data_IF_950303601339
#
_entry.id   IF_950303601339
#
_cell.length_a   1.000
_cell.length_b   1.000
_cell.length_c   1.000
_cell.angle_alpha   90.00
_cell.angle_beta   90.00
_cell.angle_gamma   90.00
#
_symmetry.space_group_name_H-M   'P 1'
#
loop_
_entity.id
_entity.type
_entity.pdbx_description
1 polymer ?
#
# COMPACT_ATOMS: atom_id res chain seq x y z
N UNK A 1 10.19 -15.18 -3.32
CA UNK A 1 9.41 -13.99 -3.02
C UNK A 1 10.97 -12.79 -3.07
N UNK A 2 10.10 -11.58 -3.46
CA UNK A 2 11.50 -10.21 -3.54
C UNK A 2 10.84 -8.92 -2.29
N UNK A 3 9.55 -9.26 -1.74
CA UNK A 3 8.94 -8.47 -0.54
C UNK A 3 8.44 -8.92 0.57
N UNK A 4 8.32 -8.32 1.47
CA UNK A 4 7.56 -9.18 2.68
C UNK A 4 6.54 -8.30 3.06
N UNK A 5 5.42 -8.55 3.72
CA UNK A 5 4.45 -7.64 4.41
C UNK A 5 4.68 -8.34 5.94
N UNK A 6 4.52 -7.63 6.72
CA UNK A 6 4.75 -8.01 8.22
C UNK A 6 2.95 -8.40 8.48
N UNK A 7 3.30 -10.03 9.11
CA UNK A 7 2.17 -10.05 9.56
C UNK A 7 1.63 -8.97 10.34
N UNK A 8 -0.07 -8.89 10.54
CA UNK A 8 -0.96 -7.89 11.56
C UNK A 8 0.38 -6.23 11.05
N UNK A 9 1.13 -6.20 10.15
CA UNK A 9 1.81 -4.83 10.68
C UNK A 9 2.98 -5.36 11.55
N UNK A 10 3.11 -6.13 12.28
CA UNK A 10 4.00 -5.90 13.49
C UNK A 10 5.36 -5.65 13.19
N UNK A 11 6.17 -4.66 13.84
CA UNK A 11 7.19 -4.36 13.44
C UNK A 11 8.34 -4.72 14.56
N UNK A 12 9.23 -5.14 14.88
CA UNK A 12 10.56 -4.85 15.65
C UNK A 12 11.75 -5.28 15.19
N UNK A 13 12.34 -3.85 16.09
CA UNK A 13 14.48 -3.84 15.38
C UNK A 13 15.02 -5.31 15.12
N UNK A 14 14.40 -6.23 15.73
CA UNK A 14 15.10 -7.92 15.46
C UNK A 14 14.63 -8.44 14.47
N UNK A 15 13.26 -7.73 13.98
CA UNK A 15 12.33 -8.59 12.71
C UNK A 15 12.88 -7.50 11.53
N UNK A 16 13.30 -6.46 11.17
CA UNK A 16 14.10 -5.96 11.35
C UNK A 16 15.42 -6.19 10.25
N UNK A 17 15.76 -6.22 11.45
CA UNK A 17 17.18 -6.69 10.92
C UNK A 17 17.62 -8.17 10.93
N UNK A 18 16.70 -9.07 10.85
CA UNK A 18 16.55 -10.47 10.66
C UNK A 18 15.87 -10.62 8.79
N UNK A 19 15.39 -9.52 8.30
CA UNK A 19 14.95 -10.24 6.92
C UNK A 19 15.45 -9.02 6.00
N UNK A 20 15.98 -7.87 6.53
CA UNK A 20 16.59 -6.60 6.01
C UNK A 20 17.20 -7.03 4.85
N UNK A 21 18.07 -8.36 4.84
CA UNK A 21 19.53 -8.64 3.93
C UNK A 21 18.86 -9.51 2.68
N UNK A 22 17.43 -10.05 2.95
CA UNK A 22 16.58 -11.29 2.24
C UNK A 22 15.57 -10.98 1.09
N UNK A 23 15.30 -9.52 1.51
CA UNK A 23 14.06 -9.16 0.69
C UNK A 23 14.57 -7.73 0.22
N UNK A 24 13.82 -7.29 -0.84
CA UNK A 24 14.46 -5.93 -1.05
C UNK A 24 13.35 -4.67 -0.99
N UNK A 25 12.40 -5.01 -0.45
CA UNK A 25 11.12 -4.48 0.82
C UNK A 25 10.55 -4.71 1.91
N UNK A 26 9.96 -4.53 2.47
CA UNK A 26 9.30 -4.87 3.94
C UNK A 26 8.70 -3.58 4.16
N UNK A 27 7.09 -4.22 4.02
CA UNK A 27 5.94 -3.31 4.79
C UNK A 27 5.15 -3.81 5.97
N UNK A 28 4.68 -2.22 6.38
CA UNK A 28 3.78 -2.66 7.59
C UNK A 28 2.67 -2.41 7.00
N UNK A 29 1.53 -1.95 8.16
CA UNK A 29 -0.05 -1.56 7.98
C UNK A 29 -0.11 -0.11 8.21
N UNK A 30 0.68 0.42 8.75
CA UNK A 30 0.77 2.00 9.50
C UNK A 30 0.41 2.78 7.51
N UNK A 31 -0.37 3.76 7.78
CA UNK A 31 -1.10 4.69 6.48
C UNK A 31 0.15 5.70 6.24
N UNK A 32 0.61 6.00 5.09
CA UNK A 32 1.56 6.93 4.67
C UNK A 32 2.28 6.89 3.43
N UNK A 33 3.20 7.51 2.87
CA UNK A 33 3.41 8.08 1.78
C UNK A 33 4.65 7.46 1.76
N UNK A 34 5.37 6.62 0.62
CA UNK A 34 6.74 6.11 0.39
C UNK A 34 7.24 7.74 -0.46
N UNK A 35 9.19 7.89 -0.51
CA UNK A 35 9.61 9.04 -0.36
C UNK A 35 10.85 8.27 -0.97
N UNK A 36 11.54 9.39 -1.19
CA UNK A 36 13.27 9.03 -1.54
C UNK A 36 13.35 9.18 0.39
N UNK A 37 14.58 8.44 0.64
CA UNK A 37 14.70 8.15 2.16
C UNK A 37 13.80 7.47 2.96
N UNK A 38 12.78 6.92 2.95
CA UNK A 38 11.66 5.94 3.39
C UNK A 38 12.27 4.68 3.95
N UNK A 39 12.29 4.38 5.07
CA UNK A 39 13.40 3.11 5.49
C UNK A 39 12.60 2.05 4.71
N UNK A 40 12.69 0.97 3.68
CA UNK A 40 12.55 -0.13 2.75
C UNK A 40 12.33 -1.51 3.95
N UNK A 41 12.86 -1.30 4.74
CA UNK A 41 12.84 -2.04 5.70
C UNK A 41 11.14 -2.10 6.34
N UNK A 42 10.40 -0.97 6.66
CA UNK A 42 9.38 -1.03 7.54
C UNK A 42 8.36 0.32 6.28
N UNK A 43 8.19 -0.41 5.08
CA UNK A 43 7.34 0.69 4.43
C UNK A 43 5.75 0.79 4.63
N UNK A 44 4.96 2.30 4.64
CA UNK A 44 3.55 2.26 5.03
C UNK A 44 3.20 1.38 4.24
N UNK A 45 1.93 1.05 4.33
CA UNK A 45 0.53 0.97 3.60
C UNK A 45 -0.92 1.43 3.66
N UNK A 46 -1.26 1.24 2.63
CA UNK A 46 -3.17 2.28 3.03
C UNK A 46 -3.90 1.29 2.75
N UNK A 47 -5.16 0.60 4.18
CA UNK A 47 -5.78 -0.59 3.77
C UNK A 47 -7.14 0.16 3.18
N UNK A 48 -7.33 -0.61 2.18
CA UNK A 48 -9.02 -0.04 1.17
C UNK A 48 -9.63 -0.52 1.41
N UNK A 49 -9.36 -1.49 3.05
CA UNK A 49 -10.76 -2.44 3.55
C UNK A 49 -12.02 -1.79 4.01
N UNK A 50 -13.04 -1.97 3.96
CA UNK A 50 -14.38 -1.80 4.63
C UNK A 50 -14.87 -0.67 4.07
N UNK A 51 -16.16 -0.10 4.94
CA UNK A 51 -17.03 1.01 3.83
C UNK A 51 -16.34 2.38 3.57
N UNK A 52 -15.04 2.71 4.81
CA UNK A 52 -14.49 4.08 4.13
C UNK A 52 -12.95 3.92 3.26
N UNK A 53 -12.99 2.42 2.90
CA UNK A 53 -11.40 2.23 2.28
C UNK A 53 -11.26 3.22 1.39
N UNK A 54 -12.31 3.23 0.61
CA UNK A 54 -12.42 3.63 -0.95
C UNK A 54 -12.46 5.16 -0.81
N UNK A 55 -12.59 5.78 0.32
CA UNK A 55 -12.76 7.01 0.56
C UNK A 55 -11.07 7.52 1.52
N UNK A 56 -10.43 6.49 1.92
CA UNK A 56 -9.55 6.75 2.34
C UNK A 56 -8.31 6.60 1.34
N UNK A 57 -8.56 5.53 0.66
CA UNK A 57 -7.59 5.22 -1.14
C UNK A 57 -7.53 6.70 -2.11
N UNK A 58 -8.57 7.54 -1.63
CA UNK A 58 -8.67 8.53 -2.91
C UNK A 58 -8.06 9.72 -2.21
N UNK A 59 -7.90 9.77 -0.63
CA UNK A 59 -7.20 10.88 -0.03
C UNK A 59 -5.79 10.71 0.37
N UNK A 60 -5.55 9.53 -0.12
CA UNK A 60 -3.73 9.32 -0.07
C UNK A 60 -3.47 9.07 -1.10
N UNK A 61 -3.88 8.83 -2.48
CA UNK A 61 -3.51 9.10 -3.82
C UNK A 61 -3.39 10.25 -4.18
N UNK A 62 -4.51 11.03 -3.53
CA UNK A 62 -4.13 12.60 -4.12
C UNK A 62 -3.28 13.67 -3.00
N UNK A 63 -2.73 13.02 -1.73
CA UNK A 63 -1.82 13.69 -1.17
C UNK A 63 -0.07 13.15 -1.74
N UNK A 64 0.13 11.89 -2.44
CA UNK A 64 0.63 11.08 -2.52
C UNK A 64 1.22 12.10 -4.40
N UNK A 65 0.28 12.40 -5.28
CA UNK A 65 0.73 12.86 -6.75
C UNK A 65 1.23 14.58 -5.77
N UNK A 66 0.22 15.16 -5.27
CA UNK A 66 0.32 16.51 -4.73
C UNK A 66 1.92 16.65 -4.28
N UNK A 67 2.64 15.51 -3.49
CA UNK A 67 4.02 15.84 -2.90
C UNK A 67 4.69 14.85 -3.66
N UNK A 68 4.62 14.61 -5.44
CA UNK A 68 5.09 13.74 -6.56
C UNK A 68 5.90 12.13 -5.52
N UNK A 69 5.10 11.55 -5.17
CA UNK A 69 5.62 10.81 -4.10
C UNK A 69 3.91 9.71 -4.42
N UNK A 70 4.37 7.94 -4.13
CA UNK A 70 3.75 7.03 -3.87
C UNK A 70 3.04 6.67 -2.86
N UNK A 71 2.18 5.67 -3.14
CA UNK A 71 1.45 5.34 -1.53
C UNK A 71 1.43 3.34 -2.35
N UNK A 72 1.41 2.93 -1.03
CA UNK A 72 1.00 1.18 -1.39
C UNK A 72 -0.33 1.28 -0.96
N UNK A 73 -1.04 0.47 -2.20
CA UNK A 73 -2.67 0.15 -1.30
C UNK A 73 -2.71 -1.05 -1.11
N UNK A 74 -3.43 -1.54 -0.25
CA UNK A 74 -3.31 -3.36 0.34
C UNK A 74 -5.22 -3.39 0.54
N UNK A 75 -5.60 -4.70 0.34
CA UNK A 75 -6.37 -5.49 0.87
C UNK A 75 -6.65 -6.88 1.06
N UNK A 76 -7.40 -7.72 1.90
CA UNK A 76 -7.44 -9.18 2.05
C UNK A 76 -8.14 -9.98 1.08
N UNK A 77 -9.00 -8.80 0.49
CA UNK A 77 -10.17 -10.13 -0.23
C UNK A 77 -10.80 -8.82 -1.31
N UNK A 78 -11.04 -8.96 -3.02
CA UNK A 78 -12.07 -8.25 -3.51
C UNK A 78 -12.89 -9.20 -4.30
N UNK A 79 -14.14 -8.70 -3.87
CA UNK A 79 -15.28 -9.67 -4.08
C UNK A 79 -16.71 -8.68 -3.85
N UNK A 80 -17.83 -9.30 -4.81
CA UNK A 80 -19.05 -8.37 -4.32
C UNK A 80 -19.45 -8.51 -2.93
N UNK A 81 -19.33 -9.29 -2.05
CA UNK A 81 -19.70 -9.59 -0.37
C UNK A 81 -18.22 -9.69 0.08
N UNK A 82 -17.36 -8.82 0.36
CA UNK A 82 -16.30 -9.03 0.60
C UNK A 82 -16.32 -8.99 2.55
N UNK A 83 -15.09 -9.94 2.56
CA UNK A 83 -15.10 -9.69 4.42
C UNK A 83 -14.82 -8.50 4.91
N UNK A 84 -15.01 -8.23 6.00
CA UNK A 84 -14.38 -6.77 7.03
C UNK A 84 -13.28 -6.26 6.51
N UNK A 85 -12.02 -6.87 5.78
CA UNK A 85 -10.79 -6.83 5.65
C UNK A 85 -10.70 -6.73 4.06
N UNK A 86 -11.48 -6.85 3.31
CA UNK A 86 -11.70 -6.64 1.56
C UNK A 86 -12.21 -5.23 1.31
N UNK A 87 -12.43 -5.19 -0.65
CA UNK A 87 -13.52 -4.51 -1.13
C UNK A 87 -14.09 -5.34 -2.13
N UNK A 88 -14.90 -4.27 -2.29
CA UNK A 88 -15.93 -4.82 -3.55
C UNK A 88 -15.10 -4.53 -5.18
N UNK A 89 -15.15 -4.96 -5.69
CA UNK A 89 -14.84 -5.31 -7.34
C UNK A 89 -15.13 -3.07 -8.18
N UNK A 90 -16.07 -3.14 -7.72
CA UNK A 90 -16.23 -1.78 -7.85
C UNK A 90 -16.07 -0.72 -7.39
N UNK A 91 -15.43 -0.93 -5.95
CA UNK A 91 -14.74 0.16 -5.64
C UNK A 91 -13.14 0.09 -6.14
N UNK A 92 -12.50 -0.44 -6.06
CA UNK A 92 -11.11 -0.74 -6.64
C UNK A 92 -11.29 -0.35 -7.98
N UNK A 93 -11.91 -0.47 -8.60
CA UNK A 93 -12.41 -0.18 -10.09
C UNK A 93 -12.70 1.29 -9.91
N UNK A 94 -13.20 2.50 -9.12
CA UNK A 94 -13.51 3.77 -8.81
C UNK A 94 -12.15 3.98 -7.96
N UNK A 95 -11.50 3.40 -7.61
CA UNK A 95 -10.00 3.83 -7.27
C UNK A 95 -9.00 3.75 -8.00
N UNK A 96 -8.51 2.64 -8.51
CA UNK A 96 -8.20 2.47 -10.07
C UNK A 96 -8.21 3.95 -10.79
N UNK A 97 -9.70 3.92 -11.14
CA UNK A 97 -9.75 5.35 -12.13
C UNK A 97 -9.69 6.46 -11.39
N UNK A 98 -9.67 7.12 -10.10
CA UNK A 98 -9.09 8.12 -9.39
C UNK A 98 -7.54 8.55 -9.66
N UNK A 99 -6.50 6.97 -9.84
CA UNK A 99 -5.22 6.87 -9.16
C UNK A 99 -4.75 7.72 -10.56
N UNK A 100 -5.74 6.78 -12.00
CA UNK A 100 -5.47 7.44 -13.65
C UNK A 100 -5.65 9.37 -13.65
N UNK A 101 -7.33 9.16 -13.42
CA UNK A 101 -7.64 10.64 -13.74
C UNK A 101 -6.34 11.67 -13.04
N UNK A 102 -5.62 11.43 -11.88
CA UNK A 102 -4.78 12.24 -10.82
C UNK A 102 -3.88 12.19 -11.67
N UNK A 103 -3.42 11.60 -12.57
CA UNK A 103 -2.52 11.19 -13.20
C UNK A 103 -1.03 9.90 -12.60
N UNK A 104 -1.56 9.49 -11.51
CA UNK A 104 -0.61 8.36 -10.57
C UNK A 104 -0.71 7.33 -11.96
N UNK A 105 0.86 6.59 -12.11
CA UNK A 105 1.35 5.52 -12.61
C UNK A 105 0.77 4.06 -11.61
N UNK A 106 0.12 3.36 -12.30
CA UNK A 106 -0.02 2.47 -11.32
C UNK A 106 0.82 1.34 -11.26
N UNK A 107 1.98 0.70 -10.42
CA UNK A 107 2.64 0.03 -10.57
C UNK A 107 2.74 -1.09 -9.14
N UNK A 108 3.27 -2.43 -9.89
CA UNK A 108 4.01 -3.23 -8.25
C UNK A 108 5.18 -2.31 -7.83
N UNK A 109 5.22 -2.78 -6.34
CA UNK A 109 6.51 -2.27 -5.60
C UNK A 109 7.37 -2.52 -6.10
N UNK A 110 7.84 -3.86 -6.89
CA UNK A 110 8.94 -4.23 -7.10
C UNK A 110 9.05 -3.56 -8.10
N UNK A 111 8.33 -3.02 -9.08
CA UNK A 111 9.19 -1.94 -10.55
C UNK A 111 9.01 -0.82 -10.19
N UNK A 112 8.57 0.03 -8.69
CA UNK A 112 9.04 1.29 -8.62
C UNK A 112 10.28 1.23 -7.67
N UNK A 113 10.94 -0.27 -7.32
CA UNK A 113 11.85 0.03 -6.67
C UNK A 113 13.18 -0.86 -7.43
N UNK A 114 12.84 -0.88 -8.55
CA UNK A 114 13.80 -1.39 -9.62
C UNK A 114 15.10 -0.10 -10.30
#
# INVERSE_FOLDING_TARGET
>A
PRHFAYPYGEVSPQAKKALKGRYGSLRAVHSGIVRDGSDLNQLPAVGIEGPDGEAEAMRWIDRAVDQAAWVILYTHDVRENPSKYGCTPAALARIVAHAQARGAAIRTVGEVLA
#
